data_IF_514192209982
#
_entry.id   IF_514192209982
#
_cell.length_a   1.000
_cell.length_b   1.000
_cell.length_c   1.000
_cell.angle_alpha   90.00
_cell.angle_beta   90.00
_cell.angle_gamma   90.00
#
_symmetry.space_group_name_H-M   'P 1'
#
loop_
_entity.id
_entity.type
_entity.pdbx_description
1 polymer ?
#
# COMPACT_ATOMS: atom_id res chain seq x y z
N UNK A 1 8.57 -12.76 -5.31
CA UNK A 1 7.64 -12.07 -4.45
C UNK A 1 6.61 -11.88 -3.39
N UNK A 2 6.56 -11.58 -2.57
CA UNK A 2 5.57 -12.03 -1.17
C UNK A 2 5.09 -10.70 -0.66
N UNK A 3 3.84 -10.80 -0.75
CA UNK A 3 3.00 -9.64 -0.03
C UNK A 3 3.33 -10.64 1.71
N UNK A 4 3.96 -9.29 2.28
CA UNK A 4 3.93 -9.35 3.76
C UNK A 4 2.91 -9.44 4.24
N UNK A 5 2.12 -8.48 4.41
CA UNK A 5 0.52 -8.31 4.79
C UNK A 5 -0.02 -7.31 3.92
N UNK A 6 -1.26 -7.05 4.48
CA UNK A 6 -2.36 -6.02 4.07
C UNK A 6 -3.19 -6.03 5.25
N UNK A 7 -3.99 -5.05 5.85
CA UNK A 7 -5.14 -4.20 6.59
C UNK A 7 -5.55 -3.12 5.97
N UNK A 8 -6.79 -3.64 5.95
CA UNK A 8 -8.13 -2.94 5.44
C UNK A 8 -9.02 -2.34 6.93
N UNK A 9 -9.28 -1.01 7.19
CA UNK A 9 -9.54 -1.00 8.03
C UNK A 9 -11.11 0.00 7.60
N UNK A 10 -12.40 -0.07 8.13
CA UNK A 10 -13.31 0.86 7.88
C UNK A 10 -14.04 1.55 9.36
N UNK A 11 -13.67 2.64 9.00
CA UNK A 11 -14.65 3.78 10.13
C UNK A 11 -16.23 3.24 10.13
N UNK A 12 -16.96 2.77 11.56
CA UNK A 12 -17.84 2.26 11.53
C UNK A 12 -18.80 3.43 12.22
N UNK A 13 -18.07 4.61 12.69
CA UNK A 13 -19.07 5.53 13.33
C UNK A 13 -18.34 6.87 13.65
N UNK A 14 -19.18 7.94 13.95
CA UNK A 14 -18.68 9.24 14.08
C UNK A 14 -18.53 10.03 12.50
N UNK A 15 -17.72 10.98 12.92
CA UNK A 15 -17.37 12.37 11.71
C UNK A 15 -17.06 11.39 10.35
N UNK A 16 -16.29 10.44 10.68
CA UNK A 16 -15.64 9.43 9.48
C UNK A 16 -16.29 8.35 9.37
N UNK A 17 -17.06 8.38 9.62
CA UNK A 17 -18.22 6.73 9.41
C UNK A 17 -18.00 6.31 7.98
N UNK A 18 -17.98 5.90 7.31
CA UNK A 18 -17.37 5.15 5.77
C UNK A 18 -16.07 5.58 5.33
N UNK A 19 -15.18 6.38 5.75
CA UNK A 19 -13.28 6.16 5.71
C UNK A 19 -13.07 5.01 5.71
N UNK A 20 -12.77 4.80 4.62
CA UNK A 20 -11.42 3.29 4.26
C UNK A 20 -10.63 3.33 4.32
N UNK A 21 -9.28 2.64 5.19
CA UNK A 21 -7.91 2.97 5.08
C UNK A 21 -7.51 1.31 4.52
N UNK A 22 -6.57 1.46 3.63
CA UNK A 22 -6.41 0.52 3.24
C UNK A 22 -4.15 0.79 3.38
N UNK A 23 -3.56 -0.51 3.57
CA UNK A 23 -2.18 -0.38 3.76
C UNK A 23 -1.64 -1.66 3.88
N UNK A 24 -0.66 -2.05 2.86
CA UNK A 24 0.09 -3.32 2.22
C UNK A 24 1.08 -3.00 2.46
N UNK A 25 1.91 -4.11 2.34
CA UNK A 25 3.40 -3.94 2.51
C UNK A 25 3.82 -5.40 2.05
N UNK A 26 5.09 -5.42 0.62
CA UNK A 26 5.41 -6.33 -0.26
C UNK A 26 6.72 -6.79 0.05
N UNK A 27 7.65 -7.34 -0.42
CA UNK A 27 8.90 -8.08 -0.67
C UNK A 27 9.32 -8.22 -2.38
N UNK A 28 9.60 -6.64 -2.24
CA UNK A 28 10.36 -6.33 -3.96
C UNK A 28 11.37 -7.19 -4.22
N UNK A 29 12.02 -8.03 -5.32
CA UNK A 29 13.39 -8.21 -6.05
C UNK A 29 12.63 -8.44 -7.42
N UNK A 30 13.65 -7.33 -8.25
CA UNK A 30 14.08 -6.97 -9.66
C UNK A 30 15.20 -7.45 -9.87
N UNK A 31 15.25 -8.21 -11.04
CA UNK A 31 16.65 -8.36 -11.77
C UNK A 31 16.44 -6.64 -12.60
N UNK A 32 18.16 -6.13 -12.59
CA UNK A 32 18.32 -4.95 -12.97
C UNK A 32 19.12 -4.76 -14.03
N UNK A 33 19.68 -5.60 -14.61
CA UNK A 33 20.38 -5.50 -15.69
C UNK A 33 21.20 -4.31 -16.07
N UNK A 34 22.64 -4.39 -16.08
CA UNK A 34 23.61 -3.03 -16.60
C UNK A 34 23.24 -1.87 -15.15
N UNK A 35 23.04 -2.09 -13.80
CA UNK A 35 23.35 -1.39 -12.89
C UNK A 35 24.66 -0.94 -12.26
N UNK A 36 24.88 -0.06 -12.00
CA UNK A 36 26.24 0.17 -11.09
C UNK A 36 26.22 -0.72 -9.88
N UNK A 37 25.11 -0.41 -9.32
CA UNK A 37 24.86 -1.01 -7.67
C UNK A 37 24.63 -2.53 -7.97
N UNK A 38 24.78 -3.48 -9.02
CA UNK A 38 24.62 -4.70 -9.26
C UNK A 38 23.14 -5.21 -9.99
N UNK A 39 23.10 -6.25 -10.29
CA UNK A 39 21.90 -6.68 -11.06
C UNK A 39 21.14 -7.03 -10.38
N UNK A 40 20.41 -6.61 -8.90
CA UNK A 40 19.60 -6.86 -8.38
C UNK A 40 18.99 -5.95 -7.38
N UNK A 41 17.86 -5.38 -8.08
CA UNK A 41 17.24 -4.61 -6.53
C UNK A 41 16.02 -5.54 -5.67
N UNK A 42 16.93 -5.07 -4.31
CA UNK A 42 15.51 -5.68 -3.52
C UNK A 42 15.12 -4.47 -2.69
N UNK A 43 13.84 -4.41 -2.51
CA UNK A 43 12.93 -3.02 -1.69
C UNK A 43 12.21 -3.67 -1.56
N UNK A 44 11.13 -2.84 -0.52
CA UNK A 44 10.08 -3.54 -0.02
C UNK A 44 9.01 -2.18 -0.37
N UNK A 45 7.64 -2.48 -1.23
CA UNK A 45 6.80 -1.86 -1.62
C UNK A 45 5.77 -1.63 -0.27
N UNK A 46 5.41 -0.49 -0.43
CA UNK A 46 4.56 -0.15 0.89
C UNK A 46 3.01 0.81 0.00
N UNK A 47 2.18 0.21 -0.21
CA UNK A 47 0.98 0.84 -0.85
C UNK A 47 -0.08 1.54 0.64
N UNK A 48 -0.40 2.48 0.65
CA UNK A 48 -1.16 3.11 1.93
C UNK A 48 -2.60 3.72 0.45
N UNK A 49 -4.17 3.80 0.85
CA UNK A 49 -4.64 4.45 0.32
C UNK A 49 -6.03 4.52 1.79
N UNK A 50 -6.04 5.87 1.28
CA UNK A 50 -7.25 6.29 2.00
C UNK A 50 -8.38 7.04 1.15
N UNK A 51 -9.71 6.25 1.57
CA UNK A 51 -10.65 6.57 0.48
C UNK A 51 -11.75 7.00 1.28
N UNK A 52 -12.64 8.41 1.28
CA UNK A 52 -13.92 8.77 1.67
C UNK A 52 -14.80 9.46 0.82
N UNK A 53 -15.92 8.91 1.08
CA UNK A 53 -17.33 8.93 0.17
C UNK A 53 -17.93 10.01 0.52
N UNK A 54 -18.10 11.33 0.37
CA UNK A 54 -19.08 12.70 0.59
C UNK A 54 -19.89 12.75 -0.46
N UNK A 55 -21.19 13.17 0.01
CA UNK A 55 -22.27 13.06 -0.87
C UNK A 55 -22.29 14.99 -0.82
N UNK A 56 -22.40 14.95 -2.00
CA UNK A 56 -22.52 17.35 -1.99
C UNK A 56 -23.84 17.17 -2.17
N UNK A 57 -25.07 18.36 -1.16
CA UNK A 57 -25.96 18.68 -1.55
C UNK A 57 -26.41 19.87 -2.68
#
# INVERSE_FOLDING_TARGET
MGLLGAINYRIEEGPLEGMNIFLAADKGREKRDGSALGDRLNYWDVKMSIQYDFMLR
#
